data_IF_082462824626
#
_entry.id   IF_082462824626
#
_cell.length_a   1.000
_cell.length_b   1.000
_cell.length_c   1.000
_cell.angle_alpha   90.00
_cell.angle_beta   90.00
_cell.angle_gamma   90.00
#
_symmetry.space_group_name_H-M   'P 1'
#
loop_
_entity.id
_entity.type
_entity.pdbx_description
1 polymer ?
#
# COMPACT_ATOMS: atom_id res chain seq x y z
N UNK A 1 6.90 -18.23 -3.70
CA UNK A 1 8.04 -16.94 -4.69
C UNK A 1 7.41 -15.87 -5.32
N UNK A 2 7.94 -14.50 -5.07
CA UNK A 2 7.05 -13.18 -5.07
C UNK A 2 7.20 -13.18 -6.92
N UNK A 3 5.88 -12.78 -7.40
CA UNK A 3 6.47 -12.00 -8.32
C UNK A 3 5.76 -10.83 -8.64
N UNK A 4 6.66 -10.25 -9.83
CA UNK A 4 6.81 -8.89 -9.68
C UNK A 4 7.05 -8.64 -11.40
N UNK A 5 5.69 -7.90 -11.63
CA UNK A 5 5.53 -7.47 -13.08
C UNK A 5 6.75 -6.62 -13.80
N UNK A 6 7.00 -7.33 -15.13
CA UNK A 6 8.34 -6.21 -15.18
C UNK A 6 7.70 -4.43 -15.32
N UNK A 7 6.74 -4.08 -15.42
CA UNK A 7 6.04 -2.59 -15.38
C UNK A 7 6.04 -2.71 -13.94
N UNK A 8 6.22 -3.24 -12.87
CA UNK A 8 6.15 -2.57 -11.70
C UNK A 8 7.25 -1.74 -11.22
N UNK A 9 7.10 -1.23 -10.65
CA UNK A 9 8.56 -0.38 -10.09
C UNK A 9 8.42 -0.89 -7.96
N UNK A 10 9.35 -1.69 -7.99
CA UNK A 10 9.87 -1.65 -6.68
C UNK A 10 11.03 -1.30 -6.11
N UNK A 11 10.44 0.19 -5.47
CA UNK A 11 11.84 0.37 -4.84
C UNK A 11 12.91 -0.37 -4.18
N UNK A 12 14.09 -0.22 -4.11
CA UNK A 12 15.32 -1.15 -3.60
C UNK A 12 15.22 -0.39 -2.08
N UNK A 13 14.67 -1.34 -0.95
CA UNK A 13 14.75 -1.88 -0.08
C UNK A 13 13.25 -1.81 0.61
N UNK A 14 12.40 -1.65 -0.24
CA UNK A 14 10.89 -2.11 0.08
C UNK A 14 11.11 -3.80 0.23
N UNK A 15 10.31 -4.18 1.74
CA UNK A 15 10.63 -5.39 2.38
C UNK A 15 9.11 -6.45 1.78
N UNK A 16 9.04 -6.91 1.12
CA UNK A 16 8.17 -7.99 0.17
C UNK A 16 8.31 -9.35 1.10
N UNK A 17 7.25 -10.09 1.83
CA UNK A 17 7.11 -11.69 2.16
C UNK A 17 7.23 -12.47 0.84
N UNK A 18 7.24 -13.37 1.43
CA UNK A 18 7.18 -14.32 0.43
C UNK A 18 5.72 -14.60 -0.40
N UNK A 19 5.70 -15.03 -1.72
CA UNK A 19 4.19 -15.18 -2.62
C UNK A 19 3.31 -14.09 -2.86
N UNK A 20 4.02 -12.76 -2.72
CA UNK A 20 3.47 -11.43 -3.33
C UNK A 20 3.34 -11.54 -4.28
N UNK A 21 2.59 -10.62 -5.25
CA UNK A 21 2.23 -10.53 -6.69
C UNK A 21 2.21 -8.99 -7.12
N UNK A 22 2.88 -8.61 -8.23
CA UNK A 22 3.01 -7.17 -8.03
C UNK A 22 2.51 -6.86 -9.66
N UNK A 23 1.50 -6.42 -10.07
CA UNK A 23 1.24 -6.31 -10.93
C UNK A 23 1.53 -5.04 -11.95
N UNK A 24 0.94 -5.19 -13.22
CA UNK A 24 1.53 -3.86 -14.08
C UNK A 24 1.28 -2.69 -13.29
N UNK A 25 1.93 -1.49 -13.79
CA UNK A 25 2.63 -0.15 -13.32
C UNK A 25 1.85 -0.14 -11.68
N UNK A 26 2.11 -1.23 -10.72
CA UNK A 26 2.16 -0.69 -9.58
C UNK A 26 3.75 -0.41 -8.64
N UNK A 27 3.48 0.70 -7.93
CA UNK A 27 5.15 1.36 -7.23
C UNK A 27 4.48 1.14 -6.04
N UNK A 28 5.65 0.48 -5.64
CA UNK A 28 5.89 0.18 -4.17
C UNK A 28 7.07 0.72 -3.62
N UNK A 29 7.02 1.65 -2.55
CA UNK A 29 8.19 2.97 -2.37
C UNK A 29 9.46 2.11 -1.68
N UNK A 30 10.04 2.49 -1.02
CA UNK A 30 11.43 1.65 -0.44
C UNK A 30 11.16 1.49 0.97
N UNK A 31 10.38 2.29 1.64
CA UNK A 31 9.80 2.39 3.23
C UNK A 31 8.87 1.17 3.22
N UNK A 32 8.42 0.61 2.31
CA UNK A 32 7.19 -0.40 2.73
C UNK A 32 7.54 -1.69 3.04
N UNK A 33 6.61 -2.05 4.01
CA UNK A 33 6.77 -3.57 4.73
C UNK A 33 6.08 -3.99 4.61
N UNK A 34 5.63 -5.35 3.68
CA UNK A 34 4.29 -5.75 3.15
C UNK A 34 4.49 -7.49 3.78
N UNK A 35 3.82 -8.05 4.45
CA UNK A 35 3.96 -9.40 4.81
C UNK A 35 3.67 -10.72 3.76
N UNK A 36 3.70 -11.43 3.77
CA UNK A 36 3.36 -12.78 2.82
C UNK A 36 2.07 -13.37 2.10
N UNK A 37 2.41 -13.31 0.98
CA UNK A 37 1.01 -13.45 0.20
C UNK A 37 -0.11 -12.52 0.02
N UNK A 38 0.62 -11.47 -0.42
CA UNK A 38 0.03 -10.19 -1.04
C UNK A 38 -0.35 -10.03 -2.17
N UNK A 39 -1.20 -9.35 -2.46
CA UNK A 39 -1.56 -8.95 -3.84
C UNK A 39 -1.78 -7.44 -4.08
N UNK A 40 -1.10 -7.26 -5.55
CA UNK A 40 -1.28 -5.70 -5.67
C UNK A 40 -2.07 -5.91 -7.21
N UNK A 41 -2.80 -5.06 -7.54
CA UNK A 41 -3.75 -5.07 -8.87
C UNK A 41 -2.91 -4.10 -9.61
N UNK A 42 -3.15 -3.47 -10.79
CA UNK A 42 -2.47 -2.54 -11.74
C UNK A 42 -2.69 -1.37 -11.37
N UNK A 43 -1.38 -0.27 -11.34
CA UNK A 43 -1.90 0.96 -11.06
C UNK A 43 -1.55 1.25 -9.46
N UNK A 44 -1.33 -0.02 -8.47
CA UNK A 44 -1.14 0.31 -7.15
C UNK A 44 -0.29 1.28 -6.71
N UNK A 45 -0.31 2.43 -5.77
CA UNK A 45 0.92 3.15 -5.29
C UNK A 45 0.87 2.62 -3.70
N UNK A 46 1.99 2.17 -3.35
CA UNK A 46 2.07 2.18 -1.51
C UNK A 46 3.02 3.02 -1.16
N UNK A 47 2.81 3.58 0.21
CA UNK A 47 3.94 4.78 0.57
C UNK A 47 5.20 4.30 0.96
N UNK A 48 6.05 4.96 1.42
CA UNK A 48 7.09 4.67 2.12
C UNK A 48 7.01 4.13 3.24
N UNK A 49 5.93 4.62 4.70
CA UNK A 49 5.40 4.59 5.42
C UNK A 49 4.38 3.35 6.22
N UNK A 50 3.98 2.55 4.87
CA UNK A 50 3.21 1.67 5.02
C UNK A 50 3.67 0.42 5.12
N UNK A 51 2.65 -0.47 6.01
CA UNK A 51 3.09 -1.79 7.29
C UNK A 51 1.66 -2.41 6.26
N UNK A 52 1.63 -3.59 5.64
CA UNK A 52 0.66 -4.49 5.37
C UNK A 52 0.74 -5.98 6.14
N UNK A 53 0.04 -6.36 6.58
CA UNK A 53 0.14 -7.68 7.13
C UNK A 53 -0.19 -8.81 6.32
N UNK A 54 0.10 -10.17 6.80
CA UNK A 54 -0.08 -11.04 5.20
C UNK A 54 -1.29 -11.11 4.79
N UNK A 55 -1.58 -11.89 3.42
CA UNK A 55 -2.49 -12.21 2.67
C UNK A 55 -3.28 -11.15 2.67
N UNK A 56 -3.37 -9.95 2.37
CA UNK A 56 -3.43 -8.41 1.90
C UNK A 56 -3.80 -8.64 0.54
N UNK A 57 -5.02 -7.93 0.12
CA UNK A 57 -5.52 -8.06 -1.25
C UNK A 57 -5.97 -6.69 -1.75
N UNK A 58 -5.05 -6.37 -2.59
CA UNK A 58 -5.29 -4.50 -3.08
C UNK A 58 -5.98 -4.25 -4.61
N UNK A 59 -6.79 -3.95 -4.98
CA UNK A 59 -7.31 -4.14 -6.02
C UNK A 59 -6.65 -2.85 -7.06
N UNK A 60 -7.38 -3.19 -8.09
CA UNK A 60 -6.54 -2.02 -9.47
C UNK A 60 -6.73 -0.46 -8.63
N UNK A 61 -5.61 0.41 -9.02
CA UNK A 61 -5.90 1.53 -9.09
C UNK A 61 -6.17 2.38 -7.41
N UNK A 62 -5.66 1.39 -6.51
CA UNK A 62 -5.66 1.67 -4.91
C UNK A 62 -4.07 2.49 -4.88
N UNK A 63 -4.56 3.81 -4.04
CA UNK A 63 -3.11 4.23 -3.44
C UNK A 63 -3.61 4.45 -1.68
N UNK A 64 -2.33 3.67 -1.38
CA UNK A 64 -2.23 3.49 -0.12
C UNK A 64 -1.02 4.41 0.49
N UNK A 65 -1.33 5.89 0.98
CA UNK A 65 -0.21 6.89 1.62
C UNK A 65 0.22 6.32 2.68
N UNK A 66 1.49 7.22 3.01
CA UNK A 66 2.33 7.05 4.36
C UNK A 66 1.38 7.21 5.92
N UNK A 67 1.80 6.18 6.35
CA UNK A 67 1.38 5.82 7.66
C UNK A 67 -0.45 5.26 7.75
N UNK A 68 0.02 4.13 6.83
CA UNK A 68 -1.38 3.34 6.71
C UNK A 68 -0.94 2.03 7.18
N UNK A 69 -1.55 1.39 7.98
CA UNK A 69 -1.21 0.04 8.22
C UNK A 69 -2.41 -0.64 8.22
N UNK A 70 -2.41 -1.51 7.28
CA UNK A 70 -2.99 -2.82 6.79
C UNK A 70 -3.04 -4.18 7.53
N UNK A 71 -3.90 -4.59 8.63
CA UNK A 71 -3.89 -5.91 9.03
C UNK A 71 -4.15 -7.08 8.61
N UNK A 72 -4.00 -8.13 8.92
CA UNK A 72 -3.89 -9.76 8.06
C UNK A 72 -4.96 -9.88 7.42
N UNK A 73 -5.41 -10.29 6.24
CA UNK A 73 -6.77 -10.33 5.34
C UNK A 73 -7.56 -9.23 5.10
N UNK A 74 -6.97 -8.02 4.51
CA UNK A 74 -7.98 -7.11 4.66
C UNK A 74 -7.85 -6.66 3.22
N UNK A 75 -9.32 -6.26 2.57
CA UNK A 75 -9.19 -6.26 1.00
C UNK A 75 -9.63 -5.24 0.92
N UNK A 76 -8.55 -4.21 -0.33
CA UNK A 76 -9.11 -2.90 -0.89
C UNK A 76 -9.80 -2.73 -2.00
N UNK A 77 -10.84 -2.66 -1.98
CA UNK A 77 -11.55 -2.34 -3.01
C UNK A 77 -10.93 -1.61 -4.54
N UNK A 78 -11.60 -1.79 -6.05
CA UNK A 78 -10.91 -0.88 -6.83
C UNK A 78 -10.79 0.71 -6.63
N UNK A 79 -10.13 1.01 -6.64
CA UNK A 79 -10.18 2.87 -6.98
C UNK A 79 -10.05 3.49 -5.48
N UNK A 80 -10.31 2.93 -3.95
CA UNK A 80 -10.25 3.26 -2.94
C UNK A 80 -9.29 4.11 -2.84
N UNK A 81 -9.05 5.18 -2.56
CA UNK A 81 -8.06 5.97 -1.39
C UNK A 81 -7.67 5.98 -0.20
N UNK A 82 -6.58 5.91 0.55
CA UNK A 82 -6.05 6.15 1.72
C UNK A 82 -6.04 8.41 1.82
N UNK A 83 -6.22 8.78 2.35
CA UNK A 83 -5.75 9.98 2.98
C UNK A 83 -5.37 9.97 3.97
N UNK A 84 -4.24 10.81 4.68
CA UNK A 84 -3.40 11.01 5.71
C UNK A 84 -3.46 12.33 5.90
N UNK A 85 -3.91 13.45 5.91
CA UNK A 85 -4.25 15.08 6.05
C UNK A 85 -5.57 15.25 6.28
N UNK A 86 -5.85 16.02 7.65
CA UNK A 86 -7.02 16.74 7.63
C UNK A 86 -7.35 17.83 6.83
N UNK A 87 -8.07 18.63 6.15
CA UNK A 87 -8.29 19.72 5.59
C UNK A 87 -6.78 19.90 4.57
N UNK A 88 -6.09 19.44 3.46
CA UNK A 88 -4.96 19.66 2.86
C UNK A 88 -5.18 20.95 1.89
N UNK A 89 -3.79 21.44 1.94
CA UNK A 89 -3.97 22.67 1.13
C UNK A 89 -2.86 22.91 0.18
N UNK A 90 -2.75 22.99 -0.98
CA UNK A 90 -1.66 22.82 -1.66
C UNK A 90 -0.21 24.14 -1.59
N UNK A 91 -0.71 25.05 -0.98
CA UNK A 91 -0.10 26.63 -0.38
C UNK A 91 0.69 25.78 0.68
N UNK A 92 0.45 25.18 1.85
CA UNK A 92 0.70 24.47 2.98
C UNK A 92 1.13 22.84 3.08
N UNK A 93 2.68 22.67 3.37
CA UNK A 93 2.80 21.55 3.43
C UNK A 93 2.77 21.01 5.09
N UNK A 94 1.92 19.78 4.83
CA UNK A 94 1.35 19.19 5.99
C UNK A 94 1.95 17.54 6.27
N UNK A 95 3.04 17.69 5.89
CA UNK A 95 3.71 16.39 5.95
C UNK A 95 3.94 15.89 7.61
N UNK A 96 4.13 17.19 8.13
CA UNK A 96 4.03 16.46 9.92
C UNK A 96 2.79 16.61 10.76
N UNK A 97 1.70 16.87 10.06
CA UNK A 97 0.60 16.12 10.02
C UNK A 97 0.12 15.01 9.85
N UNK A 98 1.03 14.30 9.19
CA UNK A 98 -0.10 12.76 8.67
C UNK A 98 -0.47 12.34 9.82
N UNK A 99 -1.48 11.93 9.60
CA UNK A 99 -2.30 10.88 10.68
C UNK A 99 -2.23 9.38 10.57
N UNK A 100 -1.78 8.15 11.21
CA UNK A 100 -1.72 7.10 11.11
C UNK A 100 -3.51 7.02 10.90
N UNK A 101 -3.47 5.59 10.02
CA UNK A 101 -4.75 4.88 9.54
C UNK A 101 -4.30 3.36 9.92
N UNK A 102 -5.33 3.07 10.56
CA UNK A 102 -5.33 1.55 11.09
C UNK A 102 -6.36 0.75 10.51
N UNK A 103 -6.74 -0.45 9.48
CA UNK A 103 -7.19 -1.06 9.42
C UNK A 103 -7.26 -2.66 9.75
N UNK A 104 -8.33 -2.81 10.58
CA UNK A 104 -7.80 -4.13 11.30
C UNK A 104 -8.45 -5.49 10.72
N UNK A 105 -8.03 -6.43 11.18
CA UNK A 105 -7.99 -7.81 10.39
C UNK A 105 -9.75 -7.91 10.07
N UNK A 106 -9.35 -8.39 8.46
CA UNK A 106 -10.01 -9.07 7.74
C UNK A 106 -11.34 -7.78 7.26
N UNK A 107 -11.22 -6.35 7.51
CA UNK A 107 -12.09 -5.39 6.82
C UNK A 107 -11.58 -5.43 5.58
N UNK A 108 -12.87 -4.77 4.90
CA UNK A 108 -13.33 -4.79 3.47
C UNK A 108 -13.62 -3.55 3.49
N UNK A 109 -12.91 -3.15 2.11
CA UNK A 109 -12.93 -1.52 2.05
C UNK A 109 -13.72 -1.29 0.70
#
# INVERSE_FOLDING_TARGET
MTFIHETAIVDEGAMLGDNCRVWHWTHICKGAKIGANCSFGQGVFIGDDVVLGENVKVQNNVSIYDAVRLEDNVFCGPSMVFTNVYNPRAEISRKSEYRPTIVRRGATL
#
